data_IF_263873500823
#
_entry.id   IF_263873500823
#
_cell.length_a   1.000
_cell.length_b   1.000
_cell.length_c   1.000
_cell.angle_alpha   90.00
_cell.angle_beta   90.00
_cell.angle_gamma   90.00
#
_symmetry.space_group_name_H-M   'P 1'
#
loop_
_entity.id
_entity.type
_entity.pdbx_description
1 polymer ?
#
# COMPACT_ATOMS: atom_id res chain seq x y z
N UNK A 1 -15.03 7.40 -10.88
CA UNK A 1 -14.38 8.31 -10.47
C UNK A 1 -13.06 7.52 -9.83
N UNK A 2 -12.13 8.07 -10.78
CA UNK A 2 -10.99 7.42 -10.61
C UNK A 2 -10.47 7.46 -8.96
N UNK A 3 -9.96 6.39 -8.53
CA UNK A 3 -9.56 6.81 -6.91
C UNK A 3 -8.34 6.09 -6.63
N UNK A 4 -7.77 6.55 -5.77
CA UNK A 4 -6.37 5.87 -5.33
C UNK A 4 -6.25 6.01 -3.49
N UNK A 5 -6.58 4.99 -3.58
CA UNK A 5 -5.96 4.34 -1.53
C UNK A 5 -4.58 4.75 -1.37
N UNK A 6 -3.98 5.94 -0.53
CA UNK A 6 -2.74 5.84 -0.24
C UNK A 6 -2.45 5.55 1.50
N UNK A 7 -1.78 4.51 1.56
CA UNK A 7 -1.69 4.35 2.80
C UNK A 7 0.33 4.69 3.26
N UNK A 8 0.19 5.67 4.47
CA UNK A 8 1.02 6.68 5.26
C UNK A 8 1.97 5.60 6.22
N UNK A 9 2.81 4.63 6.24
CA UNK A 9 3.28 4.62 7.35
C UNK A 9 4.56 5.25 8.04
N UNK A 10 4.92 6.35 7.57
CA UNK A 10 5.86 7.15 7.69
C UNK A 10 5.89 8.18 9.06
N UNK A 11 6.09 7.64 10.44
CA UNK A 11 5.60 8.63 11.56
C UNK A 11 6.10 10.09 11.69
N UNK A 12 7.04 10.68 10.33
CA UNK A 12 6.87 12.14 10.35
C UNK A 12 6.29 12.75 9.23
N UNK A 13 5.59 13.52 9.46
CA UNK A 13 4.77 14.10 8.59
C UNK A 13 5.42 14.67 7.26
N UNK A 14 7.05 15.56 7.60
CA UNK A 14 7.72 16.25 6.55
C UNK A 14 8.99 14.87 6.72
N UNK A 15 8.72 13.51 6.47
CA UNK A 15 9.77 12.65 6.65
C UNK A 15 9.89 12.87 5.24
N UNK A 16 11.42 11.94 4.73
CA UNK A 16 11.63 11.48 3.49
C UNK A 16 10.79 11.12 2.11
N UNK A 17 9.57 9.84 3.19
CA UNK A 17 8.68 9.26 2.22
C UNK A 17 7.78 9.95 2.12
N UNK A 18 7.19 10.67 3.03
CA UNK A 18 6.07 11.72 2.34
C UNK A 18 6.56 12.67 1.96
N UNK A 19 7.18 13.52 1.72
CA UNK A 19 8.25 14.70 1.17
C UNK A 19 8.10 13.90 -0.56
N UNK A 20 8.49 11.92 -0.68
CA UNK A 20 8.81 11.73 -2.02
C UNK A 20 7.44 11.44 -2.46
N UNK A 21 5.96 10.95 -1.83
CA UNK A 21 4.72 10.89 -1.95
C UNK A 21 4.31 12.31 -2.67
N UNK A 22 4.64 13.02 -2.41
CA UNK A 22 3.82 14.63 -2.61
C UNK A 22 3.90 15.31 -4.24
N UNK A 23 4.71 15.09 -5.25
CA UNK A 23 4.89 14.69 -6.70
C UNK A 23 4.52 13.82 -7.22
N UNK A 24 4.33 12.29 -6.64
CA UNK A 24 3.59 11.28 -6.93
C UNK A 24 2.47 11.64 -6.74
N UNK A 25 1.26 11.97 -5.76
CA UNK A 25 -0.03 12.67 -5.35
C UNK A 25 -0.31 13.44 -6.56
N UNK A 26 0.83 14.73 -6.58
CA UNK A 26 0.13 15.98 -7.51
C UNK A 26 0.27 15.29 -9.05
N UNK A 27 0.69 14.10 -9.51
CA UNK A 27 0.97 13.94 -11.19
C UNK A 27 -0.58 12.98 -11.62
N UNK A 28 -0.96 12.31 -9.99
CA UNK A 28 -2.08 11.39 -10.26
C UNK A 28 -3.49 12.73 -10.32
N UNK A 29 -3.23 13.82 -9.61
CA UNK A 29 -4.30 14.62 -9.08
C UNK A 29 -4.39 15.64 -10.60
N UNK A 30 -3.28 15.70 -11.06
CA UNK A 30 -3.38 16.52 -12.52
C UNK A 30 -3.93 15.58 -13.26
N UNK A 31 -4.41 14.28 -13.33
CA UNK A 31 -4.81 13.55 -14.27
C UNK A 31 -6.56 13.09 -13.49
N UNK A 32 -6.91 13.79 -12.64
CA UNK A 32 -8.65 13.87 -12.18
C UNK A 32 -8.49 12.70 -11.31
N UNK A 33 -7.76 12.16 -10.56
CA UNK A 33 -7.66 11.04 -9.80
C UNK A 33 -8.09 11.61 -8.76
N UNK A 34 -8.83 11.29 -7.45
CA UNK A 34 -9.13 11.29 -6.12
C UNK A 34 -7.57 10.36 -5.37
N UNK A 35 -6.77 11.52 -4.72
CA UNK A 35 -6.08 10.41 -3.98
C UNK A 35 -6.57 10.28 -2.50
N UNK A 36 -7.46 9.17 -1.95
CA UNK A 36 -7.36 9.25 -0.53
C UNK A 36 -6.24 9.27 0.38
N UNK A 37 -5.96 9.50 1.32
CA UNK A 37 -4.57 9.42 2.63
C UNK A 37 -5.02 9.46 3.33
N UNK A 38 -4.36 7.97 4.26
CA UNK A 38 -4.10 7.62 5.46
C UNK A 38 -3.20 7.69 6.28
N UNK A 39 -3.05 8.82 7.02
CA UNK A 39 -1.93 8.96 8.10
C UNK A 39 -1.93 7.13 9.25
N UNK A 40 -1.47 6.81 8.53
CA UNK A 40 -1.62 5.31 9.44
C UNK A 40 -1.12 5.15 11.19
N UNK A 41 -0.17 6.18 11.65
CA UNK A 41 0.16 7.22 13.19
C UNK A 41 -0.23 7.64 13.44
N UNK A 42 -1.83 8.45 12.79
CA UNK A 42 -2.58 8.89 13.41
C UNK A 42 -3.89 8.43 13.68
N UNK A 43 -3.86 7.29 13.21
CA UNK A 43 -5.12 6.44 13.32
C UNK A 43 -5.23 5.22 14.88
N UNK A 44 -6.77 5.29 15.28
CA UNK A 44 -6.77 4.09 15.79
C UNK A 44 -6.80 2.76 15.35
N UNK A 45 -5.84 2.28 14.87
CA UNK A 45 -5.60 0.54 14.70
C UNK A 45 -4.91 -0.53 15.50
N UNK A 46 -5.63 -1.53 15.77
CA UNK A 46 -5.40 -2.41 16.55
C UNK A 46 -4.75 -3.46 16.13
N UNK A 47 -3.74 -4.28 16.16
CA UNK A 47 -2.79 -4.95 15.52
C UNK A 47 -3.80 -6.36 15.65
N UNK A 48 -4.11 -7.37 14.77
CA UNK A 48 -4.75 -8.04 14.04
C UNK A 48 -4.15 -9.74 15.72
N UNK A 49 -5.63 -10.12 16.01
CA UNK A 49 -5.17 -10.88 17.07
C UNK A 49 -5.28 -12.11 16.75
N UNK A 50 -5.79 -12.93 15.57
CA UNK A 50 -5.97 -13.78 14.62
C UNK A 50 -7.08 -14.57 15.09
N UNK A 51 -8.45 -13.72 15.63
CA UNK A 51 -9.42 -14.21 16.57
C UNK A 51 -10.45 -15.01 15.36
N UNK A 52 -10.27 -14.47 13.60
CA UNK A 52 -10.89 -15.20 13.13
C UNK A 52 -12.42 -14.83 12.80
N UNK A 53 -12.56 -14.20 13.69
CA UNK A 53 -13.95 -13.49 13.52
C UNK A 53 -14.22 -12.83 12.31
N UNK A 54 -13.28 -12.30 11.35
CA UNK A 54 -13.96 -11.87 9.44
C UNK A 54 -14.21 -13.24 9.32
N UNK A 55 -13.79 -14.59 9.52
CA UNK A 55 -13.93 -15.65 8.48
C UNK A 55 -15.45 -16.20 8.72
N UNK A 56 -16.27 -15.47 9.82
CA UNK A 56 -17.73 -16.20 9.47
C UNK A 56 -18.56 -15.77 8.77
N UNK A 57 -18.57 -14.13 8.41
CA UNK A 57 -18.80 -13.55 7.06
C UNK A 57 -17.81 -13.28 5.64
N UNK A 58 -18.07 -14.13 4.60
CA UNK A 58 -17.46 -14.30 3.44
C UNK A 58 -17.54 -12.97 2.75
N UNK A 59 -19.04 -12.42 2.93
CA UNK A 59 -19.61 -11.11 2.19
C UNK A 59 -18.49 -9.57 2.47
N UNK A 60 -18.22 -9.36 3.67
CA UNK A 60 -18.20 -8.33 4.71
C UNK A 60 -16.01 -8.58 5.00
N UNK A 61 -15.53 -7.18 5.25
CA UNK A 61 -14.56 -7.14 5.87
C UNK A 61 -14.59 -8.09 7.62
N UNK A 62 -15.57 -7.45 8.13
CA UNK A 62 -16.15 -8.23 9.63
C UNK A 62 -15.07 -8.79 10.52
N UNK A 63 -14.06 -7.62 11.03
CA UNK A 63 -13.56 -7.54 11.88
C UNK A 63 -14.03 -7.13 13.24
N UNK A 64 -13.21 -8.11 14.15
CA UNK A 64 -13.95 -7.96 15.88
C UNK A 64 -13.66 -6.28 16.25
N UNK A 65 -12.64 -5.87 15.89
CA UNK A 65 -12.14 -4.42 16.42
C UNK A 65 -13.50 -3.16 15.26
N UNK A 66 -14.23 -2.32 16.82
CA UNK A 66 -14.32 -1.36 16.02
C UNK A 66 -13.30 -0.28 16.18
N UNK A 67 -12.61 0.24 15.36
CA UNK A 67 -11.65 1.12 15.17
C UNK A 67 -11.85 1.66 13.73
N UNK A 68 -10.28 2.37 13.22
CA UNK A 68 -10.15 3.08 11.20
C UNK A 68 -10.11 2.05 10.72
N UNK A 69 -9.60 0.69 11.14
CA UNK A 69 -9.66 -0.03 9.28
C UNK A 69 -10.81 -0.02 8.70
N UNK A 70 -12.23 0.14 9.13
CA UNK A 70 -13.19 0.19 8.50
C UNK A 70 -12.91 1.17 7.16
N UNK A 71 -12.34 2.20 7.64
CA UNK A 71 -12.14 3.51 6.47
C UNK A 71 -11.40 2.94 5.63
N UNK A 72 -10.00 2.11 6.12
CA UNK A 72 -9.22 1.86 5.12
C UNK A 72 -9.64 0.97 4.06
N UNK A 73 -10.72 0.29 4.78
CA UNK A 73 -11.66 -0.76 3.66
C UNK A 73 -12.67 -0.15 2.69
N UNK A 74 -13.36 0.62 2.95
CA UNK A 74 -14.16 1.56 2.22
C UNK A 74 -13.27 2.02 0.89
N UNK A 75 -12.25 2.42 1.32
CA UNK A 75 -11.12 3.27 0.48
C UNK A 75 -10.52 2.06 -0.31
N UNK A 76 -10.21 1.09 0.17
CA UNK A 76 -9.77 0.02 -0.62
C UNK A 76 -10.35 -0.56 -1.67
N UNK A 77 -12.00 -0.49 -1.52
CA UNK A 77 -12.71 -1.11 -2.20
C UNK A 77 -13.61 -0.24 -3.25
N UNK A 78 -13.39 1.36 -2.75
CA UNK A 78 -13.50 1.84 -4.11
C UNK A 78 -12.79 2.22 -5.07
N UNK A 79 -11.58 1.74 -4.73
CA UNK A 79 -10.79 2.31 -5.38
C UNK A 79 -9.47 1.78 -6.69
N UNK A 80 -8.86 2.23 -7.62
CA UNK A 80 -8.31 1.30 -8.40
C UNK A 80 -6.76 0.88 -8.34
N UNK A 81 -6.33 1.89 -7.23
CA UNK A 81 -4.82 1.18 -7.08
C UNK A 81 -4.79 1.68 -5.39
N UNK A 82 -3.89 0.86 -4.62
CA UNK A 82 -3.54 1.05 -3.52
C UNK A 82 -1.80 0.86 -3.11
N UNK A 83 -1.59 2.25 -2.75
CA UNK A 83 -0.49 2.26 -2.33
C UNK A 83 0.04 2.25 -1.30
N UNK A 84 1.47 1.19 -1.26
CA UNK A 84 1.91 1.44 0.61
C UNK A 84 2.96 2.40 0.69
N UNK A 85 2.68 3.73 1.25
CA UNK A 85 3.78 4.45 1.23
C UNK A 85 4.79 3.94 2.39
N UNK A 86 5.73 3.81 3.09
CA UNK A 86 6.25 3.63 4.35
C UNK A 86 7.82 3.51 4.10
N UNK A 87 8.62 3.94 5.02
CA UNK A 87 10.18 3.79 4.95
C UNK A 87 10.03 2.40 5.60
N UNK A 88 11.85 2.12 5.09
CA UNK A 88 12.28 0.71 5.76
C UNK A 88 12.38 0.41 6.69
N UNK A 89 11.63 -0.09 7.41
CA UNK A 89 12.44 0.09 9.36
C UNK A 89 12.71 -1.92 9.47
N UNK A 90 14.19 -2.59 9.50
CA UNK A 90 14.55 -3.49 9.54
C UNK A 90 14.34 -4.17 8.57
N UNK A 91 14.33 -4.08 7.27
CA UNK A 91 13.95 -4.01 5.87
C UNK A 91 12.96 -5.03 5.68
N UNK A 92 11.98 -3.87 6.28
CA UNK A 92 10.45 -4.37 6.29
C UNK A 92 9.69 -2.48 6.25
N UNK A 93 8.28 -3.11 6.22
CA UNK A 93 7.45 -1.50 6.55
C UNK A 93 7.83 -1.32 8.10
N UNK A 94 6.74 -0.54 8.75
CA UNK A 94 7.05 0.31 9.92
C UNK A 94 5.22 -0.38 10.27
N UNK A 95 6.05 -0.32 11.97
CA UNK A 95 4.76 -1.39 12.58
C UNK A 95 3.02 -1.02 12.40
N UNK A 96 2.89 0.19 12.14
CA UNK A 96 1.34 0.48 11.46
C UNK A 96 0.63 -0.35 10.00
N UNK A 97 1.88 -0.02 9.24
CA UNK A 97 1.49 -0.41 7.92
C UNK A 97 1.58 -2.35 8.49
N UNK A 98 2.33 -2.70 9.22
CA UNK A 98 2.58 -4.00 9.41
C UNK A 98 1.05 -4.66 9.70
N UNK A 99 0.62 -3.94 11.00
CA UNK A 99 -0.97 -4.32 11.35
C UNK A 99 -1.90 -4.07 10.11
N UNK A 100 -2.20 -3.23 9.74
CA UNK A 100 -2.98 -2.74 8.45
C UNK A 100 -2.57 -4.36 7.77
N UNK A 101 -1.60 -4.46 6.96
CA UNK A 101 -1.47 -5.50 6.21
C UNK A 101 -2.13 -6.83 6.67
N UNK A 102 -1.68 -6.72 8.06
CA UNK A 102 -2.18 -8.09 8.58
C UNK A 102 -3.86 -8.27 9.04
N UNK A 103 -4.03 -7.49 9.51
CA UNK A 103 -5.99 -7.05 9.17
C UNK A 103 -6.55 -7.35 7.70
N UNK A 104 -5.92 -6.87 6.76
CA UNK A 104 -6.25 -6.65 5.35
C UNK A 104 -6.47 -8.56 5.13
N UNK A 105 -5.33 -8.88 5.12
CA UNK A 105 -4.83 -10.52 4.57
C UNK A 105 -5.62 -11.49 5.32
N UNK A 106 -6.59 -11.09 6.53
CA UNK A 106 -6.99 -11.71 7.33
C UNK A 106 -8.99 -11.56 6.88
N UNK A 107 -8.73 -10.01 6.80
CA UNK A 107 -10.24 -9.62 6.58
C UNK A 107 -10.72 -9.58 5.47
N UNK A 108 -9.72 -10.04 4.36
CA UNK A 108 -10.26 -9.36 2.70
C UNK A 108 -9.94 -10.74 1.67
N UNK A 109 -8.99 -12.06 2.62
CA UNK A 109 -9.02 -13.29 1.86
C UNK A 109 -10.29 -14.35 2.58
N UNK A 110 -10.80 -14.71 2.02
CA UNK A 110 -12.14 -15.64 2.97
C UNK A 110 -11.81 -17.06 2.40
N UNK A 111 -10.73 -17.63 2.32
CA UNK A 111 -10.33 -19.16 2.22
C UNK A 111 -9.77 -19.80 3.20
N UNK A 112 -9.89 -18.95 4.14
CA UNK A 112 -8.99 -20.19 5.84
C UNK A 112 -10.15 -21.13 6.41
N UNK A 113 -10.96 -21.95 5.53
CA UNK A 113 -11.88 -22.67 5.85
C UNK A 113 -11.87 -23.70 5.11
N UNK A 114 -12.46 -24.69 4.79
CA UNK A 114 -12.04 -25.97 4.40
C UNK A 114 -13.16 -26.32 2.94
N UNK A 115 -13.57 -25.27 2.31
CA UNK A 115 -13.48 -24.80 0.80
C UNK A 115 -12.56 -24.88 -0.10
N UNK A 116 -12.93 -25.45 -1.00
CA UNK A 116 -12.10 -25.58 -2.81
C UNK A 116 -11.73 -23.90 -3.16
N UNK A 117 -13.10 -23.15 -2.84
CA UNK A 117 -13.06 -21.64 -3.79
C UNK A 117 -12.24 -21.02 -2.82
N UNK A 118 -11.53 -20.30 -2.94
CA UNK A 118 -10.92 -18.71 -2.50
C UNK A 118 -11.09 -17.77 -2.90
N UNK A 119 -11.86 -17.21 -2.08
CA UNK A 119 -12.72 -16.27 -2.66
C UNK A 119 -11.92 -15.10 -1.88
N UNK A 120 -11.64 -14.04 -2.25
CA UNK A 120 -11.18 -12.29 -1.82
C UNK A 120 -12.29 -11.29 -2.24
N UNK A 121 -12.26 -10.44 -1.24
CA UNK A 121 -13.08 -9.44 -1.55
C UNK A 121 -12.78 -8.58 -2.62
N UNK A 122 -10.77 -8.09 -2.13
CA UNK A 122 -10.17 -7.47 -3.23
C UNK A 122 -9.26 -7.90 -4.42
N UNK A 123 -9.89 -9.29 -5.05
CA UNK A 123 -9.08 -10.30 -5.81
C UNK A 123 -9.12 -9.25 -7.20
N UNK A 124 -7.73 -9.15 -7.80
CA UNK A 124 -7.61 -8.15 -9.24
C UNK A 124 -7.00 -6.98 -8.79
N UNK A 125 -7.63 -6.30 -7.42
CA UNK A 125 -6.59 -5.20 -7.60
C UNK A 125 -5.67 -4.31 -7.37
N UNK A 126 -4.72 -3.39 -7.98
CA UNK A 126 -3.37 -3.45 -8.20
C UNK A 126 -3.44 -2.51 -6.79
N UNK A 127 -2.03 -2.95 -6.98
CA UNK A 127 -0.77 -2.57 -5.40
C UNK A 127 0.18 -2.06 -5.96
N UNK A 128 0.70 -0.90 -5.57
CA UNK A 128 1.89 -0.57 -5.72
C UNK A 128 2.76 -0.01 -4.63
N UNK A 129 3.86 0.15 -4.47
CA UNK A 129 5.34 0.68 -2.90
C UNK A 129 5.50 1.37 -3.59
N UNK A 130 5.92 2.44 -2.35
CA UNK A 130 6.44 3.96 -2.25
C UNK A 130 7.20 3.75 -1.39
N UNK A 131 8.61 3.66 -1.52
CA UNK A 131 9.39 3.40 -0.15
C UNK A 131 10.72 4.36 -0.09
N UNK A 132 11.27 4.20 1.23
CA UNK A 132 12.76 5.14 1.40
C UNK A 132 13.68 4.09 2.56
N UNK A 133 14.55 4.35 2.34
CA UNK A 133 16.08 3.06 2.80
C UNK A 133 16.96 3.51 2.98
N UNK A 134 17.89 3.52 4.48
CA UNK A 134 19.33 3.63 4.38
C UNK A 134 20.37 2.82 3.49
N UNK A 135 19.75 2.15 3.50
CA UNK A 135 21.12 1.20 2.39
C UNK A 135 20.49 1.32 1.11
N UNK A 136 20.83 0.61 -0.21
CA UNK A 136 20.24 0.53 -1.36
C UNK A 136 19.29 0.10 -1.63
N UNK A 137 18.55 0.74 -2.57
CA UNK A 137 17.51 -0.03 -2.53
C UNK A 137 17.34 -1.87 -2.78
N UNK A 138 18.38 -2.25 -3.48
CA UNK A 138 18.65 -3.91 -4.07
C UNK A 138 19.00 -4.57 -2.47
N UNK A 139 19.42 -3.66 -1.72
CA UNK A 139 19.52 -4.48 -0.51
C UNK A 139 19.07 -4.20 0.89
N UNK A 140 18.38 -2.81 0.97
CA UNK A 140 17.68 -2.08 1.90
C UNK A 140 15.92 -2.46 1.23
N UNK A 141 15.54 -2.48 0.38
CA UNK A 141 13.84 -2.48 0.34
C UNK A 141 13.58 -3.86 -0.55
N UNK A 142 14.53 -4.62 -0.56
CA UNK A 142 14.12 -6.17 -1.46
C UNK A 142 13.46 -7.01 -0.47
N UNK A 143 13.33 -7.16 0.64
CA UNK A 143 12.53 -8.17 1.26
C UNK A 143 11.37 -7.54 1.78
N UNK A 144 11.15 -6.31 1.79
CA UNK A 144 9.62 -5.87 1.81
C UNK A 144 8.67 -5.73 0.22
N UNK A 145 10.14 -5.66 -0.78
CA UNK A 145 9.38 -5.96 -2.34
C UNK A 145 9.11 -6.85 -2.29
N UNK A 146 9.83 -8.12 -1.90
CA UNK A 146 9.33 -9.71 -2.28
C UNK A 146 8.19 -10.27 -1.25
N UNK A 147 8.35 -9.40 -0.07
CA UNK A 147 7.65 -9.94 1.18
C UNK A 147 5.95 -9.47 0.24
N UNK A 148 5.74 -8.20 0.11
CA UNK A 148 5.08 -7.39 -1.34
C UNK A 148 4.37 -8.58 -2.59
N UNK A 149 4.98 -8.69 -3.21
CA UNK A 149 5.11 -9.76 -4.23
C UNK A 149 4.40 -10.60 -3.76
N UNK A 150 4.94 -11.61 -2.68
CA UNK A 150 4.10 -12.84 -1.81
C UNK A 150 2.98 -12.62 -1.34
N UNK A 151 2.52 -11.60 -0.74
CA UNK A 151 1.24 -10.95 -0.51
C UNK A 151 0.35 -10.74 -1.21
N UNK A 152 0.74 -10.15 -2.33
CA UNK A 152 -0.05 -9.93 -3.24
C UNK A 152 -0.23 -11.25 -4.00
N UNK A 153 0.33 -11.94 -4.76
CA UNK A 153 0.18 -13.18 -5.22
C UNK A 153 -0.91 -14.84 -4.02
N UNK A 154 -0.99 -14.06 -2.70
CA UNK A 154 -1.76 -14.72 -1.89
C UNK A 154 -3.11 -14.20 -1.77
N UNK A 155 -2.90 -12.88 -1.83
CA UNK A 155 -4.06 -12.27 -1.85
C UNK A 155 -4.83 -11.98 -2.99
N UNK A 156 -4.53 -12.22 -4.08
CA UNK A 156 -5.33 -12.46 -5.63
C UNK A 156 -4.88 -10.77 -5.95
N UNK A 157 -4.17 -10.09 -5.47
CA UNK A 157 -3.68 -8.69 -6.04
C UNK A 157 -2.75 -8.95 -7.30
N UNK A 158 -2.48 -7.73 -7.77
CA UNK A 158 -2.21 -7.43 -8.62
C UNK A 158 -0.74 -6.44 -8.55
N UNK A 159 0.63 -7.19 -8.05
CA UNK A 159 1.85 -6.23 -8.00
C UNK A 159 1.86 -5.32 -9.03
N UNK A 160 2.04 -3.82 -8.62
CA UNK A 160 2.11 -2.96 -10.13
C UNK A 160 3.58 -2.06 -10.03
N UNK A 161 4.76 -2.28 -9.16
CA UNK A 161 6.10 -2.20 -9.07
C UNK A 161 6.02 -1.49 -7.45
N UNK A 162 7.74 -0.84 -7.56
CA UNK A 162 8.06 -0.60 -6.15
C UNK A 162 8.81 0.86 -6.75
N UNK A 163 8.64 1.86 -5.92
CA UNK A 163 9.76 2.90 -6.17
C UNK A 163 10.19 3.17 -4.54
N UNK A 164 11.81 2.90 -5.01
CA UNK A 164 12.75 2.83 -3.79
C UNK A 164 13.53 3.51 -3.66
N UNK A 165 13.55 4.80 -2.84
CA UNK A 165 14.69 5.68 -2.49
C UNK A 165 15.41 5.89 -1.95
N UNK A 166 16.97 5.92 -1.97
CA UNK A 166 17.80 5.94 -0.76
C UNK A 166 17.82 7.19 -0.23
N UNK A 167 17.76 6.69 1.44
CA UNK A 167 18.56 8.83 2.05
C UNK A 167 19.88 8.12 2.35
N UNK A 168 20.99 9.08 2.77
CA UNK A 168 22.69 8.97 3.11
C UNK A 168 22.63 9.38 4.12
N UNK A 169 21.75 9.78 4.98
CA UNK A 169 22.12 10.23 6.25
C UNK A 169 21.11 11.23 7.10
N UNK A 170 21.05 11.08 8.02
CA UNK A 170 20.14 12.41 8.52
C UNK A 170 20.38 13.78 8.12
N UNK A 171 21.67 14.25 8.27
CA UNK A 171 22.36 15.61 7.77
C UNK A 171 22.19 15.70 6.22
N UNK A 172 21.94 14.81 5.83
CA UNK A 172 21.98 14.73 4.47
C UNK A 172 20.75 15.36 3.56
N UNK A 173 20.48 16.33 2.91
CA UNK A 173 19.49 17.07 1.72
C UNK A 173 19.00 15.31 1.21
N UNK A 174 17.83 14.96 1.69
CA UNK A 174 16.99 13.78 0.85
C UNK A 174 16.71 14.00 -0.82
N UNK A 175 15.65 15.20 -0.71
CA UNK A 175 14.56 15.51 -1.88
C UNK A 175 15.68 16.08 -2.73
N UNK A 176 15.70 16.28 -3.96
CA UNK A 176 16.04 17.15 -5.19
C UNK A 176 15.47 16.72 -6.12
N UNK A 177 15.70 17.53 -7.50
CA UNK A 177 14.55 16.94 -8.69
C UNK A 177 14.79 15.82 -8.87
N UNK A 178 15.72 15.01 -9.00
CA UNK A 178 15.70 13.82 -9.76
C UNK A 178 14.77 12.90 -8.75
N UNK A 179 14.52 12.92 -7.40
CA UNK A 179 13.87 12.20 -7.04
C UNK A 179 12.66 12.43 -7.62
N UNK A 180 11.98 13.67 -7.24
CA UNK A 180 10.92 14.12 -7.76
C UNK A 180 10.34 14.10 -9.11
N UNK A 181 11.40 13.86 -10.02
CA UNK A 181 11.20 13.01 -11.30
C UNK A 181 10.43 11.67 -11.37
N UNK A 182 11.63 10.85 -10.42
CA UNK A 182 11.13 9.55 -10.74
C UNK A 182 10.06 9.54 -9.77
N UNK A 183 9.50 9.92 -8.60
CA UNK A 183 8.21 9.70 -8.30
C UNK A 183 7.58 10.36 -9.51
N UNK A 184 7.25 11.36 -10.33
CA UNK A 184 6.14 11.45 -11.39
C UNK A 184 5.86 10.28 -12.58
N UNK A 185 7.19 9.98 -13.07
CA UNK A 185 7.74 8.87 -13.83
C UNK A 185 6.98 7.77 -13.32
N UNK A 186 7.12 7.32 -11.77
CA UNK A 186 6.36 5.90 -11.25
C UNK A 186 4.61 5.94 -11.26
N UNK A 187 4.23 7.69 -10.80
CA UNK A 187 3.23 7.67 -10.88
C UNK A 187 2.85 7.25 -12.58
N UNK A 188 3.09 8.03 -13.69
CA UNK A 188 2.58 8.33 -14.93
C UNK A 188 2.49 6.82 -15.35
N UNK A 189 3.70 5.91 -15.41
CA UNK A 189 3.68 4.18 -15.39
C UNK A 189 2.94 3.95 -14.81
N UNK A 190 2.10 3.55 -13.35
CA UNK A 190 1.07 3.28 -13.18
C UNK A 190 -0.51 3.75 -13.38
N UNK A 191 -0.64 5.22 -14.38
CA UNK A 191 -1.91 5.52 -14.33
C UNK A 191 -1.75 4.91 -15.84
N UNK A 192 -1.03 4.72 -16.55
CA UNK A 192 -0.93 4.47 -18.38
C UNK A 192 -1.48 2.84 -17.62
N UNK A 193 -0.93 1.76 -16.69
CA UNK A 193 -1.73 0.53 -16.57
C UNK A 193 -3.01 0.81 -15.50
N UNK A 194 -3.49 1.70 -14.99
CA UNK A 194 -4.53 1.90 -15.21
C UNK A 194 -5.92 1.94 -16.16
N UNK A 195 -5.51 3.10 -17.11
CA UNK A 195 -5.83 3.10 -18.14
C UNK A 195 -5.86 1.89 -19.23
N UNK A 196 -5.50 1.47 -19.41
CA UNK A 196 -5.00 0.31 -19.83
C UNK A 196 -5.75 -0.84 -20.12
N UNK A 197 -6.70 -1.11 -18.90
CA UNK A 197 -7.74 -1.87 -18.23
C UNK A 197 -8.28 -3.17 -19.04
N UNK A 198 -8.11 -3.01 -20.85
CA UNK A 198 -8.88 -3.88 -21.96
C UNK A 198 -8.05 -4.50 -22.71
N UNK A 199 -6.44 -4.81 -22.29
CA UNK A 199 -5.46 -5.15 -23.13
C UNK A 199 -5.16 -6.81 -22.84
N UNK A 200 -5.60 -7.48 -21.92
CA UNK A 200 -5.45 -8.81 -21.29
C UNK A 200 -6.59 -9.21 -21.29
N UNK A 201 -6.69 -9.75 -22.62
CA UNK A 201 -7.79 -11.38 -22.90
C UNK A 201 -7.31 -12.36 -23.15
#
# INVERSE_FOLDING_TARGET
>A
MKRICILKGSPRKDGNTNTLLKPFINRFESEGYICDTFDLHDMDIRPCMACRTCQQDQTVFGCCYDDDMDKIFDSIMSSDLIVLASPIYSWYCTPPMKMVLDRLVYGMNKYYGEGEEKPALWAGKKVAVLTTCGYRPEKGADLFEEGIKRYCKHSQLKFCGMLAERHLGYDTVFFDDEKAQRAVEFAEKLSCRLQHKELEI
#
